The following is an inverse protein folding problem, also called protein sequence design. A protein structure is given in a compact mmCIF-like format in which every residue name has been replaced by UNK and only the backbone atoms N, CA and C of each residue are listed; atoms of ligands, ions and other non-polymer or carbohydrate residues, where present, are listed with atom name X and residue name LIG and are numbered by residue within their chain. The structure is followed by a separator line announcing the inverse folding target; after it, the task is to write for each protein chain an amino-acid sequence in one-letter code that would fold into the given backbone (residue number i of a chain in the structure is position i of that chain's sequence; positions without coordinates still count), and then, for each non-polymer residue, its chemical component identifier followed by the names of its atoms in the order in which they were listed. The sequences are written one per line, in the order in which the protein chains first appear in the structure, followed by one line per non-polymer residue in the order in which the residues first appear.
data_IF_821765673026
#
_entry.id   IF_821765673026
#
_cell.length_a   1.000
_cell.length_b   1.000
_cell.length_c   1.000
_cell.angle_alpha   90.00
_cell.angle_beta   90.00
_cell.angle_gamma   90.00
#
_symmetry.space_group_name_H-M   'P 1'
#
loop_
_entity.id
_entity.type
_entity.pdbx_description
1 polymer ?
#
# COMPACT_ATOMS: atom_id res chain seq x y z
N UNK A 1 -9.56 -0.51 1.45
CA UNK A 1 -9.19 0.64 1.41
C UNK A 1 -9.82 1.36 0.09
N UNK A 2 -9.74 2.89 0.36
CA UNK A 2 -10.54 4.02 -0.25
C UNK A 2 -9.32 4.78 -0.96
N UNK A 3 -9.10 5.47 -2.05
CA UNK A 3 -8.35 6.60 -2.43
C UNK A 3 -9.28 8.12 -1.99
N UNK A 4 -8.53 8.91 -1.22
CA UNK A 4 -9.24 10.52 -1.44
C UNK A 4 -8.22 11.25 -2.06
N UNK A 5 -9.21 12.44 -2.19
CA UNK A 5 -8.27 13.86 -3.05
C UNK A 5 -8.82 14.72 -2.60
N UNK A 6 -9.65 15.42 -1.86
CA UNK A 6 -10.24 16.41 -1.25
C UNK A 6 -10.87 15.82 0.43
N UNK A 7 -11.15 16.85 1.06
CA UNK A 7 -12.20 16.84 1.81
C UNK A 7 -13.41 16.44 1.76
N UNK A 8 -14.19 16.37 0.42
CA UNK A 8 -15.22 16.03 0.45
C UNK A 8 -15.25 14.32 0.34
N UNK A 9 -14.25 13.36 -0.37
CA UNK A 9 -13.70 12.59 -0.46
C UNK A 9 -13.55 11.75 0.43
N UNK A 10 -12.88 12.34 1.23
CA UNK A 10 -12.90 12.10 2.97
C UNK A 10 -13.75 11.72 3.93
N UNK A 11 -14.57 12.92 3.71
CA UNK A 11 -16.00 12.97 4.77
C UNK A 11 -16.95 11.90 3.91
N UNK A 12 -16.52 11.68 2.57
CA UNK A 12 -17.92 9.91 1.78
C UNK A 12 -17.37 9.34 2.49
N UNK A 13 -16.13 9.04 2.00
CA UNK A 13 -16.00 7.73 3.11
C UNK A 13 -15.95 7.16 4.30
N UNK A 14 -15.49 8.15 4.72
CA UNK A 14 -15.64 7.94 6.42
C UNK A 14 -17.00 7.56 6.80
N UNK A 15 -18.14 8.25 5.82
CA UNK A 15 -19.69 8.39 6.16
C UNK A 15 -20.14 6.77 5.57
N UNK A 16 -19.35 6.25 4.64
CA UNK A 16 -19.70 4.85 3.77
C UNK A 16 -19.04 3.64 4.65
N UNK A 17 -18.11 4.23 5.60
CA UNK A 17 -17.41 2.77 6.43
C UNK A 17 -18.50 2.90 7.53
N UNK A 18 -18.24 4.08 8.28
CA UNK A 18 -19.69 4.27 9.17
C UNK A 18 -21.52 3.13 9.02
N UNK A 19 -21.75 3.79 7.58
CA UNK A 19 -23.70 3.21 7.25
C UNK A 19 -23.13 1.66 7.20
N UNK A 20 -21.97 1.45 6.79
CA UNK A 20 -21.43 -0.44 6.44
C UNK A 20 -21.30 -0.59 7.63
N UNK A 21 -21.32 -0.06 8.99
CA UNK A 21 -20.62 -0.95 10.36
C UNK A 21 -19.51 -1.13 10.30
N UNK A 22 -18.36 -0.54 9.41
CA UNK A 22 -17.15 -1.55 9.04
C UNK A 22 -15.59 -0.64 9.52
N UNK A 23 -14.46 -1.06 10.20
CA UNK A 23 -13.79 -0.28 10.23
C UNK A 23 -13.29 -0.09 8.55
N UNK A 24 -12.26 1.47 8.55
CA UNK A 24 -11.71 1.67 6.96
C UNK A 24 -10.45 1.97 6.94
N UNK A 25 -10.02 1.46 5.60
CA UNK A 25 -8.74 2.71 5.13
C UNK A 25 -9.03 3.45 4.09
N UNK A 26 -8.70 4.53 4.56
CA UNK A 26 -8.29 5.81 3.78
C UNK A 26 -6.90 6.00 3.37
N UNK A 27 -6.68 6.29 1.87
CA UNK A 27 -5.31 6.35 1.39
C UNK A 27 -4.98 7.41 0.24
N UNK A 28 -3.71 7.99 0.15
CA UNK A 28 -3.96 9.21 -0.59
C UNK A 28 -2.68 8.62 -1.61
N UNK A 29 -2.46 8.34 -2.72
CA UNK A 29 -1.96 8.41 -3.46
C UNK A 29 -0.35 9.51 -4.00
N UNK A 30 0.02 9.62 -4.63
CA UNK A 30 1.45 10.76 -5.11
C UNK A 30 0.28 11.97 -6.05
N UNK A 31 -0.59 11.19 -6.71
CA UNK A 31 -0.95 12.44 -7.73
C UNK A 31 -2.58 13.05 -6.59
N UNK A 32 -3.04 12.20 -6.03
CA UNK A 32 -4.31 12.41 -4.88
C UNK A 32 -3.02 13.81 -4.16
N UNK A 33 -2.16 13.52 -3.16
CA UNK A 33 -1.84 14.34 -2.56
C UNK A 33 -0.73 15.38 -3.27
N UNK A 34 -0.68 15.76 -4.66
CA UNK A 34 -0.21 17.04 -5.29
C UNK A 34 -1.27 17.59 -5.41
N UNK A 35 -2.66 17.18 -6.17
CA UNK A 35 -3.82 18.12 -6.37
C UNK A 35 -4.86 18.66 -5.21
N UNK A 36 -4.09 17.70 -3.63
CA UNK A 36 -5.03 18.41 -2.64
C UNK A 36 -3.99 19.29 -2.05
N UNK A 37 -2.66 19.51 -2.50
CA UNK A 37 -2.15 20.89 -1.99
C UNK A 37 -2.25 22.31 -2.78
N UNK A 38 -3.03 22.23 -4.39
CA UNK A 38 -3.70 23.11 -4.57
C UNK A 38 -2.77 22.85 -5.92
N UNK A 39 -2.93 23.91 -6.79
CA UNK A 39 -2.09 24.11 -7.91
C UNK A 39 -0.92 24.33 -8.17
N UNK A 40 -0.54 25.72 -7.11
CA UNK A 40 0.51 26.16 -7.29
C UNK A 40 1.56 25.81 -6.48
N UNK A 41 0.97 24.88 -4.79
CA UNK A 41 2.27 24.34 -4.41
C UNK A 41 2.85 22.97 -5.14
N UNK A 42 1.79 22.74 -5.63
CA UNK A 42 1.64 20.88 -5.84
C UNK A 42 3.34 19.80 -5.07
N UNK A 43 2.40 20.29 -4.20
CA UNK A 43 3.40 19.36 -2.75
C UNK A 43 2.62 18.36 -1.94
N UNK A 44 3.29 17.19 -2.44
CA UNK A 44 2.81 15.98 -1.88
C UNK A 44 3.08 15.63 -0.13
N UNK A 45 3.92 16.12 0.44
CA UNK A 45 3.72 16.10 1.67
C UNK A 45 3.12 16.98 2.04
N UNK A 46 2.69 18.24 1.91
CA UNK A 46 1.66 19.11 2.39
C UNK A 46 -0.19 18.63 2.20
N UNK A 47 0.12 18.54 0.78
CA UNK A 47 -1.41 17.52 0.71
C UNK A 47 -1.68 16.92 1.69
N UNK A 48 -0.81 15.57 1.52
CA UNK A 48 -0.89 14.60 2.82
C UNK A 48 -1.39 14.72 3.82
N UNK A 49 -0.08 15.66 4.57
CA UNK A 49 -0.33 15.75 5.77
C UNK A 49 -1.56 17.02 6.40
N UNK A 50 -2.08 17.73 4.86
CA UNK A 50 -3.71 18.29 5.06
C UNK A 50 -4.72 17.39 5.39
N UNK A 51 -5.12 16.43 4.28
CA UNK A 51 -5.92 15.41 4.01
C UNK A 51 -5.84 14.75 5.43
N UNK A 52 -4.45 14.23 6.10
CA UNK A 52 -4.70 12.83 7.21
C UNK A 52 -5.04 14.55 8.59
N UNK A 53 -5.16 15.69 8.72
CA UNK A 53 -5.53 16.31 10.11
C UNK A 53 -7.03 16.25 9.45
N UNK A 54 -7.91 16.82 8.50
CA UNK A 54 -9.00 17.06 8.06
C UNK A 54 -9.56 15.33 8.45
N UNK A 55 -9.08 14.37 8.14
CA UNK A 55 -9.31 12.91 8.04
C UNK A 55 -9.66 12.45 9.64
N UNK A 56 -8.71 12.98 10.61
CA UNK A 56 -8.25 12.16 11.63
C UNK A 56 -9.45 13.21 12.63
N UNK A 57 -9.68 14.63 12.62
CA UNK A 57 -10.77 15.35 13.09
C UNK A 57 -11.97 15.43 12.65
N UNK A 58 -12.63 14.50 11.56
CA UNK A 58 -13.72 14.26 11.25
C UNK A 58 -14.18 12.87 11.51
N UNK A 59 -12.82 11.83 11.49
CA UNK A 59 -13.54 10.56 12.08
C UNK A 59 -13.39 10.67 13.60
N UNK A 60 -13.18 11.04 14.49
CA UNK A 60 -13.50 11.38 15.63
C UNK A 60 -15.36 11.49 15.64
N UNK A 61 -16.06 11.72 14.84
CA UNK A 61 -17.53 11.63 15.21
C UNK A 61 -18.29 10.94 14.50
N UNK A 62 -17.01 9.84 13.93
CA UNK A 62 -18.42 8.55 13.63
C UNK A 62 -17.23 7.42 14.44
N UNK A 63 -18.26 6.03 14.44
CA UNK A 63 -18.12 4.88 15.19
C UNK A 63 -17.29 4.15 14.84
N UNK A 64 -16.67 4.37 14.20
CA UNK A 64 -15.93 3.04 13.37
C UNK A 64 -14.30 3.65 13.43
N UNK A 65 -13.19 3.11 13.28
CA UNK A 65 -11.70 3.20 12.96
C UNK A 65 -11.25 3.24 11.87
N UNK A 66 -10.61 4.42 11.61
CA UNK A 66 -9.91 4.84 10.43
C UNK A 66 -8.47 4.74 10.35
N UNK A 67 -7.87 4.17 9.60
CA UNK A 67 -6.41 4.05 9.28
C UNK A 67 -6.11 4.65 8.07
N UNK A 68 -4.77 5.66 8.48
CA UNK A 68 -4.67 6.37 7.12
C UNK A 68 -3.45 5.86 6.46
N UNK A 69 -3.42 5.85 5.18
CA UNK A 69 -2.42 4.94 3.84
C UNK A 69 -1.58 5.50 3.01
N UNK A 70 -0.69 5.80 2.51
CA UNK A 70 -0.27 5.91 1.00
C UNK A 70 -0.38 4.92 0.47
N UNK A 71 -0.51 5.45 -0.73
CA UNK A 71 -0.92 4.24 -1.75
C UNK A 71 0.59 4.63 -2.80
N UNK A 72 0.67 4.21 -4.05
CA UNK A 72 2.01 3.46 -4.83
C UNK A 72 2.87 4.61 -4.87
N UNK A 73 4.25 4.60 -3.98
CA UNK A 73 5.16 5.49 -4.48
C UNK A 73 6.48 5.03 -5.33
N UNK A 74 6.59 5.07 -6.16
CA UNK A 74 7.62 4.93 -6.97
C UNK A 74 8.86 5.80 -6.46
N UNK A 75 10.02 4.78 -6.64
CA UNK A 75 11.32 5.08 -6.38
C UNK A 75 11.36 6.47 -6.46
N UNK A 76 11.03 7.38 -7.90
CA UNK A 76 11.86 8.79 -7.81
C UNK A 76 10.91 9.51 -7.05
N UNK A 77 9.56 8.85 -6.37
CA UNK A 77 8.85 9.84 -5.53
C UNK A 77 9.27 9.88 -3.99
N UNK A 78 10.27 8.59 -3.38
CA UNK A 78 10.66 8.39 -2.29
C UNK A 78 10.55 9.66 -1.91
N UNK A 79 11.61 10.12 -1.57
CA UNK A 79 12.49 11.53 -1.15
C UNK A 79 11.12 12.96 -0.94
N UNK A 80 10.56 12.99 -2.02
CA UNK A 80 9.61 13.92 -1.93
C UNK A 80 7.60 13.39 -1.58
N UNK A 81 8.11 12.42 -0.98
CA UNK A 81 6.87 11.76 -0.60
C UNK A 81 6.73 11.01 0.75
N UNK A 82 7.12 9.68 0.74
CA UNK A 82 6.93 8.98 1.84
C UNK A 82 8.47 8.93 2.70
N UNK A 83 9.21 9.16 2.74
CA UNK A 83 10.17 9.24 3.67
C UNK A 83 10.07 10.59 4.32
N UNK A 84 9.35 12.05 3.87
CA UNK A 84 9.29 13.37 4.94
C UNK A 84 8.00 13.11 5.45
N UNK A 85 7.13 11.98 5.13
CA UNK A 85 5.63 11.38 6.12
C UNK A 85 6.25 10.72 7.08
N UNK A 86 7.00 9.63 6.57
CA UNK A 86 7.46 8.81 8.06
C UNK A 86 8.18 9.54 8.75
N UNK A 87 9.28 10.72 8.65
CA UNK A 87 10.13 11.34 9.60
C UNK A 87 9.05 12.27 10.20
N UNK A 88 7.41 12.76 9.68
CA UNK A 88 6.48 13.83 10.36
C UNK A 88 6.17 12.53 11.34
N UNK A 89 5.72 11.36 10.51
CA UNK A 89 5.46 10.67 11.98
C UNK A 89 6.28 10.57 12.79
N UNK A 90 7.56 10.23 12.94
CA UNK A 90 8.83 9.75 13.48
C UNK A 90 8.70 10.38 14.53
N UNK A 91 8.47 11.84 14.74
CA UNK A 91 8.68 13.28 15.72
C UNK A 91 7.25 13.40 16.33
N UNK A 92 6.05 12.87 15.72
CA UNK A 92 4.71 12.78 16.67
C UNK A 92 4.98 11.98 17.46
N UNK A 93 5.29 10.50 16.78
CA UNK A 93 5.56 9.56 18.18
C UNK A 93 6.67 10.05 19.06
N UNK A 94 7.47 10.25 19.06
CA UNK A 94 8.37 10.98 20.10
C UNK A 94 8.00 12.03 20.11
N UNK A 95 6.73 12.53 20.38
CA UNK A 95 6.29 13.57 21.29
C UNK A 95 5.14 12.61 22.01
N UNK A 96 4.92 11.85 22.14
CA UNK A 96 3.93 10.61 22.71
C UNK A 96 2.56 10.82 21.78
N UNK A 97 2.50 10.85 20.75
CA UNK A 97 1.38 10.52 19.87
C UNK A 97 1.32 9.28 18.70
N UNK A 98 0.65 9.32 18.03
CA UNK A 98 0.20 8.16 17.19
C UNK A 98 0.82 8.15 15.68
N UNK A 99 1.69 7.71 14.93
CA UNK A 99 1.51 8.37 13.72
C UNK A 99 0.93 8.64 13.37
N UNK A 100 0.48 9.31 12.41
CA UNK A 100 0.20 10.77 10.80
C UNK A 100 -0.70 9.47 10.17
N UNK A 101 0.20 8.38 9.66
CA UNK A 101 0.04 7.40 8.96
C UNK A 101 0.35 6.10 9.56
N UNK A 102 -0.76 5.20 9.48
CA UNK A 102 -0.78 3.91 10.20
C UNK A 102 0.32 2.64 8.84
N UNK A 103 0.07 3.12 7.75
CA UNK A 103 1.18 2.35 6.44
C UNK A 103 1.45 3.02 5.46
N UNK A 104 2.52 2.92 5.08
CA UNK A 104 3.06 3.20 3.83
C UNK A 104 2.93 2.23 2.84
N UNK A 105 2.84 2.52 1.05
CA UNK A 105 3.75 1.54 0.15
C UNK A 105 4.66 1.88 -0.13
N UNK A 106 5.88 1.24 -0.50
CA UNK A 106 6.59 1.32 -1.35
C UNK A 106 6.31 0.25 -2.57
N UNK A 107 5.92 1.34 -3.71
CA UNK A 107 5.90 0.28 -4.76
C UNK A 107 7.46 -0.35 -5.62
N UNK A 108 8.01 -0.90 -5.83
CA UNK A 108 9.64 -1.76 -6.10
C UNK A 108 8.82 -1.89 -7.36
N UNK A 109 7.95 -2.50 -7.93
CA UNK A 109 7.49 -2.99 -9.27
C UNK A 109 7.93 -2.51 -10.50
N UNK A 110 8.65 -1.11 -10.71
CA UNK A 110 9.92 -0.48 -11.56
C UNK A 110 11.06 -0.88 -11.23
N UNK A 111 11.60 -1.57 -10.26
CA UNK A 111 12.90 -2.44 -10.05
C UNK A 111 13.35 -3.44 -10.38
N UNK A 112 14.66 -4.21 -10.10
CA UNK A 112 15.01 -5.39 -10.15
C UNK A 112 14.66 -5.94 -8.46
N UNK A 113 13.96 -7.12 -8.37
CA UNK A 113 13.13 -7.46 -7.20
C UNK A 113 14.73 -7.49 -6.16
N UNK A 114 16.25 -7.41 -6.49
CA UNK A 114 17.04 -6.92 -5.35
C UNK A 114 17.27 -5.85 -4.57
N UNK A 115 17.32 -4.83 -5.50
CA UNK A 115 17.02 -3.35 -5.83
C UNK A 115 15.71 -2.95 -4.74
N UNK A 116 14.56 -3.68 -5.14
CA UNK A 116 13.40 -3.58 -4.50
C UNK A 116 13.32 -3.77 -3.00
N UNK A 117 14.11 -5.03 -2.78
CA UNK A 117 14.07 -5.47 -1.46
C UNK A 117 14.98 -4.91 -0.41
N UNK A 118 16.28 -4.16 -1.31
CA UNK A 118 17.85 -3.27 -0.52
C UNK A 118 16.46 -1.93 0.20
N UNK A 119 15.72 -1.49 -0.51
CA UNK A 119 15.06 -0.31 -0.59
C UNK A 119 14.00 -0.68 0.79
N UNK A 120 13.19 -1.70 0.95
CA UNK A 120 12.67 -1.93 1.47
C UNK A 120 12.66 -2.50 3.12
N UNK A 121 14.37 -2.76 3.09
CA UNK A 121 14.55 -2.99 4.16
C UNK A 121 15.03 -1.68 4.40
N UNK A 122 15.64 -0.60 3.83
CA UNK A 122 15.65 0.69 4.56
C UNK A 122 14.62 1.34 5.29
N UNK A 123 13.21 1.22 4.35
CA UNK A 123 12.03 1.48 4.37
C UNK A 123 11.66 0.90 5.50
N UNK A 124 11.58 -0.18 6.15
CA UNK A 124 11.08 -1.10 6.91
C UNK A 124 11.56 -0.44 8.42
N UNK A 125 12.91 -0.50 8.07
CA UNK A 125 13.79 -0.09 9.45
C UNK A 125 13.12 1.49 9.78
N UNK A 126 12.94 2.23 8.66
CA UNK A 126 12.28 3.62 9.21
C UNK A 126 11.23 3.35 10.19
N UNK A 127 9.85 2.45 8.97
CA UNK A 127 8.41 2.65 9.57
C UNK A 127 8.64 1.65 11.04
N UNK A 128 9.00 0.87 11.18
CA UNK A 128 9.50 0.17 12.29
C UNK A 128 9.36 0.98 13.43
N UNK A 129 10.87 1.66 13.93
CA UNK A 129 10.80 3.18 14.65
C UNK A 129 9.69 3.72 14.51
N UNK A 130 8.69 4.11 13.76
CA UNK A 130 7.64 5.13 14.19
C UNK A 130 5.94 3.79 14.55
N UNK A 131 6.86 2.58 14.50
CA UNK A 131 5.42 1.97 14.64
C UNK A 131 4.11 1.90 13.62
N UNK A 132 4.96 2.12 12.17
CA UNK A 132 3.96 1.93 10.66
C UNK A 132 3.93 0.68 10.34
N UNK A 133 3.49 0.27 9.54
CA UNK A 133 3.26 -0.67 8.68
C UNK A 133 3.75 -0.07 7.15
N UNK A 134 4.80 -1.08 6.75
CA UNK A 134 5.24 -1.13 5.26
C UNK A 134 4.53 -1.99 4.64
N UNK A 135 3.83 -1.62 3.25
CA UNK A 135 3.25 -2.22 2.45
C UNK A 135 4.30 -2.68 1.19
N UNK A 136 4.28 -3.53 0.36
CA UNK A 136 5.77 -3.77 -0.08
C UNK A 136 5.08 -4.57 -1.55
N UNK A 137 5.70 -4.03 -2.65
CA UNK A 137 4.24 -4.52 -3.90
C UNK A 137 5.73 -5.44 -4.61
N UNK A 138 5.59 -7.17 -4.51
CA UNK A 138 6.32 -8.34 -5.33
C UNK A 138 5.89 -8.64 -6.39
N UNK A 139 6.64 -8.39 -7.91
CA UNK A 139 5.72 -8.58 -8.84
C UNK A 139 5.71 -7.12 -9.91
N UNK A 140 4.60 -6.88 -10.56
CA UNK A 140 3.87 -6.29 -11.17
C UNK A 140 2.42 -6.73 -11.08
N UNK A 141 1.44 -4.95 -10.83
CA UNK A 141 0.37 -5.24 -11.36
C UNK A 141 0.08 -4.23 -12.06
N UNK A 142 -0.46 -4.97 -13.44
CA UNK A 142 -0.78 -4.38 -15.20
C UNK A 142 -1.42 -3.68 -15.10
N UNK A 143 -1.42 -3.08 -16.04
CA UNK A 143 -2.45 -1.47 -16.61
C UNK A 143 -1.93 -0.30 -16.32
N UNK A 144 -2.36 0.64 -16.08
CA UNK A 144 -2.59 2.19 -15.68
C UNK A 144 -2.77 2.60 -14.30
N UNK A 145 -1.68 2.91 -13.48
CA UNK A 145 -1.99 3.66 -12.52
C UNK A 145 -0.87 5.50 -12.17
N UNK A 146 -2.46 5.94 -11.79
CA UNK A 146 -1.59 7.51 -11.79
C UNK A 146 -0.68 7.81 -12.78
N UNK A 147 -0.47 7.66 -13.99
CA UNK A 147 0.15 7.69 -15.12
C UNK A 147 1.56 6.95 -15.37
N UNK A 148 1.64 5.64 -14.72
CA UNK A 148 2.37 5.03 -15.07
C UNK A 148 1.45 3.68 -15.80
N UNK A 149 2.11 2.89 -16.52
CA UNK A 149 1.96 2.15 -17.35
C UNK A 149 2.71 0.61 -17.69
N UNK A 150 1.82 -0.53 -16.87
CA UNK A 150 2.86 -1.81 -17.14
C UNK A 150 2.18 -2.73 -18.02
N UNK A 151 3.52 -3.10 -18.42
CA UNK A 151 2.78 -4.30 -19.74
C UNK A 151 2.07 -5.71 -18.67
N UNK A 152 1.74 -6.27 -20.02
CA UNK A 152 1.07 -7.78 -19.64
C UNK A 152 1.86 -8.72 -20.07
N UNK A 153 2.78 -8.99 -18.94
CA UNK A 153 3.60 -10.24 -18.99
C UNK A 153 3.23 -11.23 -17.46
N UNK A 154 4.76 -12.24 -17.74
CA UNK A 154 4.64 -13.05 -16.86
C UNK A 154 5.19 -12.60 -15.17
N UNK A 155 5.52 -11.61 -15.35
CA UNK A 155 5.65 -10.16 -14.01
C UNK A 155 4.99 -10.34 -13.45
N UNK A 156 3.20 -10.44 -13.81
CA UNK A 156 2.21 -10.11 -13.28
C UNK A 156 1.66 -11.07 -12.03
N UNK A 157 2.48 -12.33 -12.33
CA UNK A 157 2.69 -13.01 -11.33
C UNK A 157 4.19 -13.40 -10.48
N UNK A 158 3.47 -13.23 -9.19
CA UNK A 158 4.73 -13.27 -7.92
C UNK A 158 5.80 -14.64 -7.91
N UNK A 159 6.01 -15.17 -7.86
CA UNK A 159 6.97 -16.67 -7.89
C UNK A 159 7.24 -16.88 -6.12
N UNK A 160 7.21 -18.38 -6.12
CA UNK A 160 7.43 -18.68 -4.65
C UNK A 160 8.77 -18.38 -3.91
N UNK A 161 9.82 -18.52 -5.30
CA UNK A 161 11.21 -17.94 -4.86
C UNK A 161 11.33 -16.88 -4.66
N UNK A 162 10.82 -15.41 -5.51
CA UNK A 162 10.56 -14.09 -4.90
C UNK A 162 10.20 -13.81 -3.76
N UNK A 163 8.87 -14.35 -3.27
CA UNK A 163 8.26 -14.31 -1.95
C UNK A 163 9.11 -15.21 -0.78
N UNK A 164 10.33 -16.01 -1.07
CA UNK A 164 10.94 -16.27 -0.23
C UNK A 164 12.28 -15.84 0.18
N UNK A 165 12.53 -14.76 -1.16
CA UNK A 165 13.55 -14.16 -1.33
C UNK A 165 12.96 -12.79 -0.10
N UNK A 166 11.93 -12.43 -0.26
CA UNK A 166 10.93 -11.12 0.29
C UNK A 166 11.07 -11.74 1.92
N UNK A 167 10.97 -12.49 2.31
CA UNK A 167 10.93 -13.05 4.24
C UNK A 167 12.41 -13.16 4.45
N UNK A 168 13.31 -13.76 3.46
CA UNK A 168 14.61 -13.57 3.73
C UNK A 168 15.56 -12.07 3.91
N UNK A 169 14.87 -11.58 3.08
CA UNK A 169 15.48 -10.18 3.38
C UNK A 169 14.41 -9.54 4.30
N UNK A 170 13.33 -9.39 4.58
CA UNK A 170 12.14 -8.54 5.53
C UNK A 170 11.88 -9.06 6.51
N UNK A 171 11.93 -9.90 6.90
CA UNK A 171 11.69 -11.34 8.30
C UNK A 171 10.43 -11.67 8.00
N UNK A 172 9.93 -12.32 9.56
CA UNK A 172 8.23 -12.31 9.45
C UNK A 172 8.01 -11.67 10.85
N UNK A 173 8.53 -10.32 11.13
CA UNK A 173 7.85 -9.17 11.90
C UNK A 173 8.99 -8.78 12.95
N UNK A 174 9.57 -9.44 13.46
CA UNK A 174 10.83 -9.24 13.59
C UNK A 174 11.73 -8.32 13.76
N UNK A 175 11.93 -7.55 12.07
CA UNK A 175 12.55 -6.59 11.86
C UNK A 175 11.36 -5.11 11.70
N UNK A 176 10.73 -5.40 11.60
CA UNK A 176 9.13 -4.42 11.73
C UNK A 176 7.94 -5.32 10.95
N UNK A 177 7.23 -4.92 10.78
CA UNK A 177 5.54 -5.29 10.37
C UNK A 177 5.70 -4.62 8.75
N UNK A 178 5.19 -5.78 8.38
CA UNK A 178 4.83 -5.53 6.61
C UNK A 178 3.44 -6.13 6.06
N UNK A 179 2.80 -5.38 4.90
CA UNK A 179 2.04 -6.65 4.27
C UNK A 179 2.79 -6.65 2.92
N UNK A 180 2.47 -7.04 2.08
CA UNK A 180 2.55 -7.74 0.92
C UNK A 180 1.95 -7.59 -0.28
N UNK A 181 1.72 -7.15 -1.57
CA UNK A 181 1.15 -7.31 -2.63
C UNK A 181 1.93 -8.27 -3.39
N UNK A 182 1.45 -9.40 -3.51
CA UNK A 182 1.80 -10.62 -4.17
C UNK A 182 0.87 -10.49 -5.64
N UNK A 183 1.68 -10.44 -6.84
CA UNK A 183 0.85 -10.70 -7.52
C UNK A 183 0.67 -11.69 -8.25
N UNK A 184 -0.77 -11.82 -9.03
CA UNK A 184 -1.79 -13.08 -9.20
C UNK A 184 -2.41 -12.67 -10.88
N UNK A 185 -1.76 -12.11 -11.47
CA UNK A 185 -2.62 -11.74 -12.55
C UNK A 185 -3.37 -10.04 -12.69
N UNK A 186 -3.47 -9.71 -11.57
CA UNK A 186 -4.20 -8.43 -11.27
C UNK A 186 -3.68 -7.24 -11.97
N UNK A 187 -4.93 -6.45 -12.43
CA UNK A 187 -4.36 -5.11 -13.61
C UNK A 187 -4.89 -4.16 -12.85
N UNK A 188 -4.77 -2.96 -12.80
CA UNK A 188 -5.55 -1.83 -12.40
C UNK A 188 -6.05 -1.38 -13.91
N UNK A 189 -7.12 -0.61 -13.76
CA UNK A 189 -7.59 0.20 -14.36
C UNK A 189 -9.22 -0.85 -15.06
N UNK A 190 -10.09 -0.30 -16.15
CA UNK A 190 -10.57 -1.00 -16.96
C UNK A 190 -10.09 -1.92 -18.20
N UNK A 191 -9.93 -3.40 -17.84
CA UNK A 191 -9.41 -3.90 -18.97
C UNK A 191 -10.63 -5.23 -19.50
N UNK A 192 -10.62 -5.56 -20.48
CA UNK A 192 -11.30 -6.90 -21.46
C UNK A 192 -11.08 -7.81 -20.66
N UNK A 193 -12.45 -8.44 -20.31
CA UNK A 193 -12.55 -9.89 -19.58
C UNK A 193 -11.79 -10.79 -21.15
N UNK A 194 -10.92 -11.69 -20.16
CA UNK A 194 -10.02 -12.51 -21.10
C UNK A 194 -8.65 -12.14 -21.53
N UNK A 195 -8.24 -11.03 -20.85
CA UNK A 195 -6.72 -10.42 -21.46
C UNK A 195 -5.63 -10.77 -20.23
N UNK A 196 -6.62 -11.00 -19.22
CA UNK A 196 -5.67 -11.49 -17.74
C UNK A 196 -6.63 -12.25 -17.16
N UNK A 197 -5.83 -13.13 -16.48
CA UNK A 197 -6.86 -14.24 -15.45
C UNK A 197 -6.59 -13.89 -14.42
N UNK A 198 -6.83 -14.02 -13.70
CA UNK A 198 -6.54 -13.90 -12.22
C UNK A 198 -6.41 -15.35 -11.35
N UNK A 199 -5.48 -15.52 -10.97
CA UNK A 199 -5.05 -16.70 -10.42
C UNK A 199 -5.12 -16.81 -8.91
N UNK A 200 -5.80 -16.72 -7.97
CA UNK A 200 -5.38 -16.23 -6.68
C UNK A 200 -5.23 -17.92 -6.07
N UNK A 201 -5.50 -19.01 -6.85
CA UNK A 201 -4.50 -20.12 -6.22
C UNK A 201 -3.27 -20.08 -5.77
N UNK A 202 -2.82 -19.17 -6.16
CA UNK A 202 -0.86 -18.36 -6.63
C UNK A 202 -0.92 -18.08 -4.96
N UNK A 203 -1.27 -17.27 -4.84
CA UNK A 203 -1.36 -16.68 -3.10
C UNK A 203 -1.05 -17.38 -2.40
N UNK A 204 -1.92 -18.81 -2.49
CA UNK A 204 -2.35 -20.50 -1.24
C UNK A 204 -1.04 -20.84 -1.50
N UNK A 205 -0.66 -21.11 -2.46
CA UNK A 205 0.50 -22.05 -2.81
C UNK A 205 2.07 -21.31 -2.69
N UNK A 206 1.82 -19.70 -2.44
CA UNK A 206 3.17 -18.99 -1.93
C UNK A 206 3.06 -18.78 -0.53
N UNK A 207 1.52 -19.10 0.39
CA UNK A 207 1.58 -19.14 1.90
C UNK A 207 1.73 -20.69 2.15
N UNK A 208 1.42 -21.80 1.48
CA UNK A 208 1.74 -22.63 1.82
C UNK A 208 3.64 -23.05 2.05
N UNK A 209 4.10 -22.86 0.73
CA UNK A 209 5.22 -23.11 0.29
C UNK A 209 6.46 -22.19 1.01
N UNK A 210 6.24 -20.96 1.18
CA UNK A 210 7.02 -20.41 2.69
C UNK A 210 6.98 -20.61 3.17
N UNK A 211 5.90 -20.98 4.17
CA UNK A 211 4.89 -21.45 5.72
C UNK A 211 5.57 -22.48 5.85
N UNK A 212 5.77 -23.57 4.98
CA UNK A 212 6.39 -24.82 5.12
C UNK A 212 7.82 -24.74 5.58
N UNK A 213 8.72 -23.78 4.71
CA UNK A 213 10.23 -23.24 4.65
C UNK A 213 10.32 -22.95 6.31
N UNK A 214 9.95 -21.93 6.64
CA UNK A 214 10.10 -20.80 7.80
C UNK A 214 8.97 -20.99 8.86
N UNK A 215 8.75 -22.29 8.93
CA UNK A 215 7.59 -22.77 10.16
C UNK A 215 6.59 -21.70 10.47
N UNK A 216 6.05 -21.42 9.54
CA UNK A 216 4.66 -20.10 9.99
C UNK A 216 3.36 -20.38 8.91
N UNK A 217 2.70 -20.80 9.52
CA UNK A 217 1.34 -20.64 8.59
C UNK A 217 1.04 -19.37 8.51
N UNK A 218 0.16 -19.15 7.12
CA UNK A 218 0.52 -17.60 6.98
C UNK A 218 1.77 -16.72 7.16
N UNK A 219 2.85 -16.87 6.11
CA UNK A 219 3.81 -16.29 6.85
C UNK A 219 3.76 -14.47 6.23
N UNK A 220 2.81 -14.24 5.09
CA UNK A 220 2.10 -12.84 4.76
C UNK A 220 1.08 -12.53 4.79
N UNK A 221 0.78 -11.37 5.58
CA UNK A 221 -0.35 -10.11 5.65
C UNK A 221 -0.23 -9.50 4.02
N UNK A 222 -1.34 -10.09 3.28
CA UNK A 222 -1.56 -10.10 1.78
C UNK A 222 -2.51 -8.46 1.72
N UNK A 223 -2.21 -8.11 0.24
CA UNK A 223 -2.68 -6.51 0.08
C UNK A 223 -3.30 -7.48 -0.95
N UNK A 224 -4.30 -6.74 -2.19
CA UNK A 224 -4.84 -7.33 -3.03
C UNK A 224 -4.79 -5.83 -4.24
N UNK A 225 -4.52 -5.37 -5.05
CA UNK A 225 -4.31 -3.95 -5.93
C UNK A 225 -5.08 -4.65 -7.27
N UNK A 226 -5.94 -3.80 -7.84
CA UNK A 226 -6.47 -4.30 -9.31
C UNK A 226 -7.44 -4.75 -9.20
N UNK A 227 -8.50 -4.71 -8.44
CA UNK A 227 -10.05 -5.21 -8.47
C UNK A 227 -10.84 -4.42 -9.03
N UNK A 228 -10.76 -3.50 -9.94
CA UNK A 228 -11.76 -2.60 -10.08
C UNK A 228 -11.93 -3.69 -11.46
N UNK A 229 -11.63 -4.03 -11.95
CA UNK A 229 -12.16 -4.51 -13.48
C UNK A 229 -12.38 -6.41 -13.30
N UNK A 230 -11.95 -6.77 -12.01
CA UNK A 230 -12.45 -8.05 -11.57
C UNK A 230 -14.15 -8.75 -11.70
N UNK A 231 -14.24 -9.53 -12.31
CA UNK A 231 -15.72 -10.43 -12.43
C UNK A 231 -16.06 -10.73 -10.30
N UNK A 232 -16.89 -10.30 -10.37
CA UNK A 232 -16.77 -10.71 -8.60
C UNK A 232 -17.07 -12.15 -8.51
N UNK A 233 -16.94 -13.20 -9.40
CA UNK A 233 -16.79 -14.27 -9.28
C UNK A 233 -15.41 -14.81 -9.36
N UNK A 234 -14.24 -13.90 -9.31
CA UNK A 234 -13.48 -13.86 -9.41
C UNK A 234 -12.60 -13.75 -8.39
N UNK A 235 -13.12 -12.67 -7.57
CA UNK A 235 -12.61 -12.10 -6.37
C UNK A 235 -13.64 -13.49 -5.21
#
# INVERSE_FOLDING_TARGET
AINITSSQTVTAAIRGFAEAGSDGIIQVSTGGAEYASGSTIKNMVAGSLALAAYAEEVAKHYPVNIALHTDHCPKDKLDGFVRPLIAASTERVKAGGLPIFQSHMWDGSAVPLEENLQIAQELLALTAAANIILEVEIGVVGGEEDGVANEINDQLYTTTEDALKTVEALGLGEKGRYMAALTFGNVHGVYKPGNVVLTPSILNDIQTAVGAKVGKDKPFDLVFHGGSGSLLSEI
#
